data_IF_096229371750
#
_entry.id   IF_096229371750
#
_cell.length_a   1.000
_cell.length_b   1.000
_cell.length_c   1.000
_cell.angle_alpha   90.00
_cell.angle_beta   90.00
_cell.angle_gamma   90.00
#
_symmetry.space_group_name_H-M   'P 1'
#
loop_
_entity.id
_entity.type
_entity.pdbx_description
1 polymer ?
#
# COMPACT_ATOMS: atom_id res chain seq x y z
N UNK A 1 0.36 3.06 15.51
CA UNK A 1 -0.75 3.02 16.09
C UNK A 1 -0.74 4.54 17.95
N UNK A 2 -0.02 3.12 18.02
CA UNK A 2 0.15 4.14 19.63
C UNK A 2 0.57 5.69 20.12
N UNK A 3 1.91 5.41 19.16
CA UNK A 3 2.90 6.60 19.19
C UNK A 3 2.17 7.88 18.50
N UNK A 4 1.13 7.84 17.24
CA UNK A 4 0.72 8.72 16.83
C UNK A 4 -0.92 9.22 17.92
N UNK A 5 -1.69 8.34 18.34
CA UNK A 5 -2.47 8.65 19.30
C UNK A 5 -1.64 9.40 20.59
N UNK A 6 -0.52 9.40 21.05
CA UNK A 6 0.13 10.09 21.81
C UNK A 6 0.10 11.49 21.28
N UNK A 7 0.68 11.75 20.09
CA UNK A 7 1.19 12.59 19.42
C UNK A 7 0.01 13.55 18.82
N UNK A 8 -1.40 13.10 18.51
CA UNK A 8 -2.62 13.73 18.55
C UNK A 8 -3.93 13.07 19.42
N UNK A 9 -4.40 14.55 19.69
CA UNK A 9 -5.64 13.49 20.58
C UNK A 9 -6.75 14.03 19.39
N UNK A 10 -7.07 14.00 18.01
CA UNK A 10 -7.62 14.05 17.35
C UNK A 10 -7.58 12.70 16.65
N UNK A 11 -6.28 11.92 16.44
CA UNK A 11 -6.08 10.76 16.28
C UNK A 11 -6.53 9.40 17.02
N UNK A 12 -6.35 9.97 18.64
CA UNK A 12 -6.53 9.32 19.48
C UNK A 12 -8.58 9.04 19.66
N UNK A 13 -9.16 10.46 19.10
CA UNK A 13 -10.62 10.24 19.43
C UNK A 13 -11.18 9.39 18.34
N UNK A 14 -10.82 9.88 16.94
CA UNK A 14 -11.50 9.34 15.64
C UNK A 14 -10.72 7.56 16.30
N UNK A 15 -9.46 6.91 16.63
CA UNK A 15 -9.64 5.25 16.86
C UNK A 15 -10.35 5.11 17.98
N UNK A 16 -10.77 5.93 19.11
CA UNK A 16 -11.57 5.67 20.25
C UNK A 16 -13.25 5.12 19.31
N UNK A 17 -13.46 5.93 18.44
CA UNK A 17 -14.61 6.00 17.22
C UNK A 17 -14.70 4.94 16.75
N UNK A 18 -13.56 4.51 16.22
CA UNK A 18 -13.63 3.23 15.90
C UNK A 18 -13.32 2.18 16.15
N UNK A 19 -12.94 1.99 17.45
CA UNK A 19 -13.34 0.99 18.24
C UNK A 19 -14.63 0.70 19.02
N UNK A 20 -15.71 2.16 19.38
CA UNK A 20 -17.10 2.03 19.54
C UNK A 20 -17.92 1.78 19.13
N UNK A 21 -17.46 2.06 17.13
CA UNK A 21 -18.43 1.64 16.69
C UNK A 21 -18.07 0.11 15.94
N UNK A 22 -16.89 -0.45 16.44
CA UNK A 22 -16.97 -1.80 16.02
C UNK A 22 -18.13 -2.94 15.64
N UNK A 23 -18.53 -3.43 14.74
CA UNK A 23 -19.30 -4.56 14.25
C UNK A 23 -19.00 -6.19 15.05
N UNK A 24 -19.76 -6.33 16.16
CA UNK A 24 -19.69 -7.49 16.87
C UNK A 24 -20.29 -8.83 16.02
N UNK A 25 -18.91 -9.56 15.82
CA UNK A 25 -19.24 -10.55 15.37
C UNK A 25 -19.14 -12.01 15.79
N UNK A 26 -19.44 -12.58 16.95
CA UNK A 26 -19.84 -12.46 17.90
C UNK A 26 -20.14 -12.55 19.42
N UNK A 27 -20.80 -13.16 20.19
CA UNK A 27 -20.71 -13.01 21.40
C UNK A 27 -21.07 -14.11 21.92
N UNK A 28 -20.50 -15.10 23.04
CA UNK A 28 -20.43 -16.32 23.81
C UNK A 28 -20.39 -16.14 25.22
N UNK A 29 -21.22 -16.84 25.78
CA UNK A 29 -21.89 -17.13 27.42
C UNK A 29 -21.54 -17.62 27.77
N UNK A 30 -20.05 -18.14 29.04
CA UNK A 30 -20.21 -19.76 29.46
C UNK A 30 -19.33 -18.59 30.81
N UNK A 31 -19.69 -20.17 31.66
CA UNK A 31 -19.83 -19.36 33.44
C UNK A 31 -19.50 -18.38 34.11
N UNK A 32 -20.92 -17.53 33.49
CA UNK A 32 -20.83 -16.32 34.16
C UNK A 32 -20.13 -15.33 33.18
N UNK A 33 -19.54 -15.50 32.31
CA UNK A 33 -18.55 -14.65 31.29
C UNK A 33 -19.14 -14.50 29.61
N UNK A 34 -19.06 -13.50 29.78
CA UNK A 34 -19.45 -12.64 28.29
C UNK A 34 -18.36 -12.94 27.56
N UNK A 35 -18.16 -13.70 26.34
CA UNK A 35 -16.77 -12.68 25.52
C UNK A 35 -17.76 -12.23 24.15
N UNK A 36 -17.08 -11.17 23.87
CA UNK A 36 -17.21 -10.71 22.86
C UNK A 36 -16.25 -10.45 21.78
N UNK A 37 -16.55 -10.71 20.23
CA UNK A 37 -15.44 -10.95 19.46
C UNK A 37 -15.77 -9.12 18.70
N UNK A 38 -15.10 -8.64 18.23
CA UNK A 38 -15.31 -7.48 17.59
C UNK A 38 -14.38 -7.03 16.45
N UNK A 39 -15.02 -6.48 15.02
CA UNK A 39 -14.36 -6.86 14.26
C UNK A 39 -13.85 -5.44 13.27
N UNK A 40 -12.69 -4.59 13.24
CA UNK A 40 -12.52 -3.75 12.73
C UNK A 40 -11.65 -3.78 11.41
N UNK A 41 -11.99 -3.36 10.49
CA UNK A 41 -11.38 -3.47 9.10
C UNK A 41 -10.27 -2.60 8.96
N UNK A 42 -8.79 -3.05 9.21
CA UNK A 42 -7.34 -2.48 8.67
C UNK A 42 -7.62 -1.34 8.07
N UNK A 43 -8.72 -1.47 6.35
CA UNK A 43 -8.36 0.11 6.03
C UNK A 43 -8.92 1.26 6.92
N UNK A 44 -9.90 1.25 7.68
CA UNK A 44 -10.98 2.24 8.33
C UNK A 44 -9.76 2.84 8.93
N UNK A 45 -8.69 2.06 9.68
CA UNK A 45 -7.80 2.71 10.42
C UNK A 45 -6.34 3.39 9.40
N UNK A 46 -6.52 2.63 8.24
CA UNK A 46 -5.24 3.37 7.57
C UNK A 46 -6.01 4.99 7.10
N UNK A 47 -6.83 4.46 6.61
CA UNK A 47 -7.49 6.15 6.43
C UNK A 47 -7.34 7.40 7.58
N UNK A 48 -7.90 7.10 8.61
CA UNK A 48 -7.66 8.04 9.81
C UNK A 48 -5.98 8.50 9.95
N UNK A 49 -5.22 7.29 9.68
CA UNK A 49 -3.38 7.72 9.70
C UNK A 49 -3.16 8.45 9.11
N UNK A 50 -3.77 8.34 7.47
CA UNK A 50 -3.61 9.25 6.52
C UNK A 50 -3.93 10.58 6.12
N UNK A 51 -5.33 11.05 6.17
CA UNK A 51 -5.84 12.38 5.98
C UNK A 51 -5.44 13.23 6.46
N UNK A 52 -4.59 13.05 7.62
CA UNK A 52 -3.25 14.62 8.33
C UNK A 52 -2.18 14.60 7.36
N UNK A 53 -2.09 13.50 6.41
CA UNK A 53 -1.03 13.48 5.95
C UNK A 53 -1.05 13.88 4.35
N UNK A 54 -2.01 14.18 4.22
CA UNK A 54 -2.60 14.78 2.84
C UNK A 54 -3.41 16.13 2.97
N UNK A 55 -2.95 16.71 3.65
CA UNK A 55 -3.62 18.37 3.93
C UNK A 55 -1.98 19.19 4.40
N UNK A 56 -0.82 18.66 4.27
CA UNK A 56 0.32 19.42 4.30
C UNK A 56 0.67 19.58 3.06
N UNK A 57 0.21 19.21 1.86
CA UNK A 57 0.75 18.75 0.55
C UNK A 57 -0.08 20.30 -0.01
N UNK A 58 -0.19 21.41 0.41
CA UNK A 58 -0.78 22.69 0.13
C UNK A 58 1.00 23.27 0.18
N UNK A 59 1.76 23.58 -0.65
CA UNK A 59 2.38 24.45 -1.27
C UNK A 59 2.92 24.36 -2.63
N UNK A 60 2.12 24.88 -3.75
CA UNK A 60 2.79 24.95 -4.93
C UNK A 60 4.26 26.15 -5.28
N UNK A 61 4.75 26.03 -6.53
CA UNK A 61 4.62 26.82 -7.30
C UNK A 61 4.44 26.26 -8.59
N UNK A 62 4.20 26.71 -9.55
CA UNK A 62 3.97 26.33 -10.92
C UNK A 62 5.12 27.21 -11.57
N UNK A 63 5.58 26.48 -11.94
CA UNK A 63 6.73 26.20 -12.77
C UNK A 63 6.48 26.14 -14.55
N UNK A 64 6.28 27.21 -14.48
CA UNK A 64 6.16 27.36 -16.36
C UNK A 64 7.89 27.60 -17.18
N UNK A 65 7.74 26.43 -17.93
CA UNK A 65 8.90 26.32 -18.76
C UNK A 65 8.10 25.78 -20.16
N UNK A 66 8.47 26.83 -21.44
CA UNK A 66 8.16 26.71 -22.79
C UNK A 66 8.83 25.67 -23.30
N UNK A 67 8.36 24.98 -24.57
CA UNK A 67 8.63 23.88 -25.19
C UNK A 67 9.82 23.76 -26.07
N UNK A 68 9.93 22.25 -26.51
CA UNK A 68 10.92 22.00 -28.05
C UNK A 68 12.13 21.39 -27.37
N UNK A 69 12.37 19.73 -27.02
CA UNK A 69 13.50 19.50 -27.54
C UNK A 69 13.00 18.25 -28.39
N UNK A 70 12.79 17.52 -29.38
CA UNK A 70 12.53 16.72 -30.20
C UNK A 70 12.71 15.15 -29.79
N UNK A 71 12.09 14.18 -30.22
CA UNK A 71 11.94 12.94 -29.83
C UNK A 71 13.14 11.56 -30.57
N UNK A 72 13.74 11.25 -29.50
CA UNK A 72 14.53 9.97 -29.80
C UNK A 72 14.57 9.19 -28.90
N UNK A 73 13.86 8.72 -29.23
CA UNK A 73 13.84 6.83 -29.08
C UNK A 73 12.75 6.07 -29.27
N UNK A 74 12.34 5.85 -30.53
CA UNK A 74 11.20 4.26 -30.47
C UNK A 74 12.04 3.08 -30.21
N UNK A 75 12.09 3.00 -28.99
CA UNK A 75 12.17 1.82 -28.06
C UNK A 75 10.57 1.27 -27.98
N UNK A 76 10.00 0.34 -29.33
CA UNK A 76 8.91 -0.53 -29.50
C UNK A 76 7.87 -0.26 -28.15
N UNK A 77 7.28 0.65 -28.06
CA UNK A 77 5.80 0.68 -26.89
C UNK A 77 5.24 -0.71 -26.43
N UNK A 78 5.68 -1.35 -26.27
CA UNK A 78 4.83 -2.48 -25.85
C UNK A 78 4.62 -2.19 -24.62
N UNK A 79 3.20 -1.42 -24.31
CA UNK A 79 2.68 -0.64 -23.66
C UNK A 79 2.06 -1.84 -22.92
N UNK A 80 2.89 -2.37 -21.44
CA UNK A 80 2.51 -3.37 -20.93
C UNK A 80 0.89 -2.80 -19.90
N UNK A 81 -0.43 -3.41 -20.10
CA UNK A 81 -0.86 -3.43 -19.49
C UNK A 81 -1.27 -4.61 -18.45
N UNK A 82 -1.05 -4.04 -17.16
CA UNK A 82 -1.12 -4.53 -15.66
C UNK A 82 -2.17 -4.08 -14.89
N UNK A 83 -3.17 -5.28 -14.27
CA UNK A 83 -4.38 -4.57 -13.37
C UNK A 83 -4.11 -4.15 -12.18
N UNK A 84 -3.01 -5.20 -11.67
CA UNK A 84 -2.44 -4.72 -10.23
C UNK A 84 -0.59 -5.09 -10.58
N UNK A 85 -0.21 -5.08 -8.89
CA UNK A 85 1.18 -5.04 -8.71
C UNK A 85 1.43 -6.33 -7.51
N UNK A 86 1.85 -7.33 -7.26
CA UNK A 86 2.04 -8.24 -6.45
C UNK A 86 3.52 -8.36 -6.01
N UNK A 87 4.07 -8.19 -4.94
CA UNK A 87 5.59 -8.41 -4.87
C UNK A 87 5.81 -9.67 -3.66
N UNK A 88 6.79 -10.27 -4.24
CA UNK A 88 6.89 -11.76 -3.81
C UNK A 88 8.05 -10.92 -2.35
N UNK A 89 7.69 -10.61 -1.14
CA UNK A 89 8.99 -10.56 -0.12
C UNK A 89 9.41 -11.66 0.80
N UNK A 90 9.24 -12.23 0.64
CA UNK A 90 9.28 -13.88 1.13
C UNK A 90 10.85 -13.99 1.70
N UNK A 91 10.97 -14.59 3.00
CA UNK A 91 12.39 -14.60 2.94
C UNK A 91 13.25 -13.18 3.14
N UNK A 92 12.69 -12.11 3.45
CA UNK A 92 13.17 -10.87 3.69
C UNK A 92 12.61 -10.10 4.96
N UNK A 93 12.07 -11.17 5.67
CA UNK A 93 11.73 -10.36 7.25
C UNK A 93 10.22 -9.08 7.12
N UNK A 94 10.01 -9.48 6.27
CA UNK A 94 8.99 -8.10 6.12
C UNK A 94 7.58 -8.45 6.98
N UNK A 95 7.49 -7.25 7.91
CA UNK A 95 6.07 -7.28 8.12
C UNK A 95 5.05 -6.54 8.34
N UNK A 96 3.49 -6.93 8.20
CA UNK A 96 3.22 -6.49 7.73
C UNK A 96 3.04 -4.20 8.54
N UNK A 97 2.69 -3.97 7.81
CA UNK A 97 2.24 -2.48 8.42
C UNK A 97 1.60 -1.58 7.47
N UNK A 98 0.64 -0.41 8.25
CA UNK A 98 -0.38 -0.07 7.58
C UNK A 98 -0.52 1.31 6.42
N UNK A 99 1.34 1.50 6.21
CA UNK A 99 1.62 2.57 5.38
C UNK A 99 3.00 1.91 4.46
N UNK A 100 3.43 1.18 3.96
CA UNK A 100 4.22 -0.19 4.00
C UNK A 100 5.04 1.08 2.14
N UNK A 101 5.85 1.30 1.75
CA UNK A 101 6.27 1.89 0.56
C UNK A 101 7.31 0.87 -0.05
N UNK A 102 7.36 1.40 -0.90
CA UNK A 102 8.46 0.19 -1.74
C UNK A 102 9.24 0.99 -2.85
N UNK A 103 10.88 1.06 -3.21
CA UNK A 103 11.65 1.75 -3.34
C UNK A 103 12.41 0.48 -4.85
N UNK A 104 12.51 1.15 -5.11
CA UNK A 104 13.56 0.65 -6.46
C UNK A 104 15.23 0.65 -5.66
N UNK A 105 15.92 -0.47 -6.13
CA UNK A 105 17.14 -0.75 -5.67
C UNK A 105 18.42 0.20 -6.00
N UNK A 106 18.62 0.56 -6.97
CA UNK A 106 20.01 1.27 -7.53
C UNK A 106 19.15 2.86 -7.25
N UNK A 107 18.77 3.52 -7.25
CA UNK A 107 18.52 4.80 -6.99
C UNK A 107 17.66 5.42 -5.92
N UNK A 108 17.12 4.43 -4.97
CA UNK A 108 15.70 4.19 -3.96
C UNK A 108 14.86 4.96 -4.41
N UNK A 109 14.77 5.38 -5.70
CA UNK A 109 13.16 5.99 -6.64
C UNK A 109 12.01 4.88 -5.50
N UNK A 110 11.26 6.08 -4.97
CA UNK A 110 9.90 5.90 -4.60
C UNK A 110 9.08 5.33 -5.98
N UNK A 111 8.54 3.84 -5.58
CA UNK A 111 7.61 3.51 -6.88
C UNK A 111 6.22 3.37 -6.25
N UNK A 112 5.69 2.91 -5.04
CA UNK A 112 4.81 3.22 -4.88
C UNK A 112 4.76 3.45 -3.04
N UNK A 113 3.64 4.00 -2.59
CA UNK A 113 3.23 4.49 -1.58
C UNK A 113 1.49 5.04 -1.14
N UNK A 114 1.06 4.84 0.46
CA UNK A 114 0.36 5.82 0.59
C UNK A 114 -0.25 7.42 0.22
N UNK A 115 0.59 7.99 -0.07
CA UNK A 115 0.44 8.97 -0.92
C UNK A 115 -0.01 9.41 -2.43
N UNK A 116 0.10 7.79 -3.22
CA UNK A 116 -0.62 7.87 -4.11
C UNK A 116 -1.72 7.26 -4.61
N UNK A 117 -2.40 6.58 -2.99
CA UNK A 117 -3.85 6.16 -3.30
C UNK A 117 -4.80 6.88 -2.84
N UNK A 118 -6.00 6.88 -3.95
CA UNK A 118 -7.34 7.74 -3.74
C UNK A 118 -8.21 6.81 -3.50
N UNK A 119 -8.36 5.92 -2.32
CA UNK A 119 -9.07 5.19 -2.12
C UNK A 119 -9.31 5.07 -0.52
N UNK A 120 -10.35 5.08 0.18
CA UNK A 120 -10.31 4.82 1.37
C UNK A 120 -10.78 3.41 1.94
N UNK A 121 -9.70 2.73 1.38
CA UNK A 121 -8.97 1.27 2.57
C UNK A 121 -7.76 0.66 2.61
N UNK A 122 -6.81 -0.33 2.79
CA UNK A 122 -5.73 -0.56 2.80
C UNK A 122 -4.68 -0.47 1.93
N UNK A 123 -3.77 0.33 1.82
CA UNK A 123 -2.91 0.50 1.31
C UNK A 123 -2.29 -0.75 0.42
N UNK A 124 -2.17 -1.82 1.22
CA UNK A 124 -1.62 -3.17 0.29
C UNK A 124 -2.30 -3.99 0.55
N UNK A 125 -2.64 -5.47 0.18
CA UNK A 125 -2.93 -6.48 0.96
C UNK A 125 -1.57 -7.32 0.98
N UNK A 126 -1.60 -7.87 2.38
CA UNK A 126 -0.90 -8.80 2.46
C UNK A 126 -0.96 -10.34 2.53
N UNK A 127 -0.62 -11.21 2.05
CA UNK A 127 -0.85 -12.32 1.69
C UNK A 127 0.81 -13.38 1.96
N UNK A 128 0.04 -15.25 1.99
CA UNK A 128 1.21 -16.17 2.33
C UNK A 128 2.13 -16.65 0.59
N UNK A 129 0.85 -16.51 -0.22
CA UNK A 129 1.31 -16.72 -1.55
C UNK A 129 0.54 -16.15 -2.62
N UNK A 130 1.50 -16.31 -3.63
CA UNK A 130 0.91 -15.20 -5.10
C UNK A 130 -0.10 -15.68 -5.57
N UNK A 131 -0.31 -17.31 -5.56
CA UNK A 131 -1.49 -17.96 -5.93
C UNK A 131 -2.82 -17.48 -5.38
N UNK A 132 -2.33 -18.00 -3.68
CA UNK A 132 -4.23 -17.60 -2.99
C UNK A 132 -4.29 -16.17 -3.19
N UNK A 133 -3.51 -15.23 -3.44
CA UNK A 133 -3.38 -13.41 -3.50
C UNK A 133 -4.52 -13.22 -4.95
N UNK A 134 -4.15 -13.92 -5.41
CA UNK A 134 -4.94 -14.07 -7.04
C UNK A 134 -5.99 -13.98 -7.04
N UNK A 135 -6.76 -15.53 -6.39
CA UNK A 135 -7.64 -15.76 -6.43
C UNK A 135 -8.36 -15.05 -5.26
N UNK A 136 -8.08 -15.10 -3.52
CA UNK A 136 -9.10 -14.15 -2.84
C UNK A 136 -8.99 -12.71 -2.92
N UNK A 137 -8.42 -12.09 -3.83
CA UNK A 137 -8.40 -10.74 -4.24
C UNK A 137 -8.25 -10.41 -6.11
N UNK A 138 -9.03 -11.18 -6.13
CA UNK A 138 -9.46 -10.90 -7.68
C UNK A 138 -9.59 -9.31 -7.91
N UNK A 139 -10.91 -9.04 -7.25
CA UNK A 139 -11.65 -7.81 -7.16
C UNK A 139 -10.97 -6.25 -7.25
N UNK A 140 -9.72 -6.52 -6.27
CA UNK A 140 -8.44 -5.74 -6.12
C UNK A 140 -7.78 -5.70 -7.42
N UNK A 141 -6.55 -7.16 -7.29
CA UNK A 141 -5.64 -6.58 -8.35
C UNK A 141 -6.09 -7.49 -9.83
N UNK A 142 -7.03 -7.60 -10.22
CA UNK A 142 -7.96 -7.86 -11.45
C UNK A 142 -6.98 -8.96 -11.68
N UNK A 143 -7.39 -9.48 -13.42
CA UNK A 143 -6.67 -10.74 -13.60
C UNK A 143 -5.30 -11.11 -13.89
N UNK A 144 -4.43 -9.58 -14.36
CA UNK A 144 -3.28 -9.47 -14.87
C UNK A 144 -2.45 -8.49 -14.17
N UNK A 145 -2.23 -8.94 -12.93
CA UNK A 145 -0.94 -8.50 -12.16
C UNK A 145 0.21 -8.69 -13.00
N UNK A 146 1.37 -7.66 -13.03
CA UNK A 146 2.72 -7.38 -12.46
C UNK A 146 3.29 -8.62 -11.43
N UNK A 147 3.61 -9.63 -10.96
CA UNK A 147 4.09 -10.25 -10.65
C UNK A 147 5.92 -9.88 -10.43
N UNK A 148 6.14 -9.61 -9.38
CA UNK A 148 8.30 -8.80 -9.05
C UNK A 148 8.35 -9.83 -7.84
N UNK A 149 9.94 -9.91 -8.00
CA UNK A 149 10.34 -10.36 -6.63
C UNK A 149 11.16 -9.27 -6.46
N UNK A 150 10.88 -8.99 -4.76
CA UNK A 150 12.08 -8.29 -3.93
C UNK A 150 13.19 -8.77 -3.80
N UNK A 151 14.31 -7.51 -3.91
CA UNK A 151 15.40 -7.68 -3.66
C UNK A 151 16.08 -7.62 -2.37
N UNK A 152 15.02 -6.58 -1.01
CA UNK A 152 15.81 -6.30 -0.36
C UNK A 152 14.57 -5.88 0.69
N UNK A 153 14.49 -5.27 2.00
CA UNK A 153 13.45 -4.46 2.55
C UNK A 153 14.54 -3.76 3.34
N UNK A 154 14.18 -2.10 3.86
CA UNK A 154 14.54 -1.42 4.75
C UNK A 154 13.36 -1.29 6.15
N UNK A 155 14.58 -1.16 7.18
CA UNK A 155 14.08 -1.42 8.76
C UNK A 155 13.73 -0.09 8.98
N UNK A 156 12.18 0.14 9.71
CA UNK A 156 11.68 1.58 10.07
C UNK A 156 12.05 1.24 11.73
N UNK A 157 12.38 1.85 12.24
CA UNK A 157 12.73 0.78 13.76
C UNK A 157 12.92 -0.03 14.49
N UNK A 158 14.06 -1.09 13.64
CA UNK A 158 14.02 -1.89 13.89
C UNK A 158 13.46 -3.38 13.08
N UNK A 159 11.99 -2.59 12.28
CA UNK A 159 11.31 -3.64 11.83
C UNK A 159 11.27 -3.60 10.67
N UNK A 160 11.39 -4.55 9.43
CA UNK A 160 11.14 -4.55 7.94
C UNK A 160 9.56 -4.52 7.56
N UNK A 161 9.69 -2.66 6.77
CA UNK A 161 8.00 -2.61 6.87
C UNK A 161 7.96 -2.52 5.32
N UNK A 162 9.39 -1.64 4.82
CA UNK A 162 8.68 -1.57 3.21
C UNK A 162 10.46 -2.29 2.82
N UNK A 163 9.53 -2.02 1.43
CA UNK A 163 10.03 -3.52 0.05
C UNK A 163 11.24 -3.06 -0.89
N UNK A 164 12.26 -3.42 -1.45
CA UNK A 164 12.66 -2.73 -2.44
C UNK A 164 12.76 -4.17 -3.31
N UNK A 165 12.42 -3.51 -4.70
CA UNK A 165 12.64 -3.81 -5.80
C UNK A 165 13.57 -3.65 -6.94
N UNK A 166 13.64 -4.74 -7.76
CA UNK A 166 15.00 -4.60 -8.82
C UNK A 166 14.42 -3.15 -9.84
N UNK A 167 15.60 -2.69 -10.29
CA UNK A 167 15.03 -1.34 -11.59
C UNK A 167 14.26 -1.45 -12.69
N UNK A 168 14.96 -2.90 -13.35
CA UNK A 168 14.24 -3.35 -14.03
C UNK A 168 12.65 -3.91 -13.83
N UNK A 169 12.36 -4.51 -12.69
CA UNK A 169 10.74 -4.67 -12.63
C UNK A 169 10.75 -3.24 -12.47
N UNK A 170 10.92 -2.34 -11.33
CA UNK A 170 10.71 -0.96 -11.53
C UNK A 170 10.25 -0.18 -12.46
N UNK A 171 11.48 -0.24 -13.66
CA UNK A 171 10.76 0.23 -15.08
C UNK A 171 9.97 -0.21 -15.78
N UNK A 172 9.70 -1.48 -15.51
CA UNK A 172 8.26 -2.16 -16.17
C UNK A 172 7.11 -1.88 -15.66
N UNK A 173 7.24 -1.72 -14.45
CA UNK A 173 5.62 -0.83 -13.92
C UNK A 173 5.65 0.38 -13.94
N UNK A 174 6.73 0.90 -14.25
CA UNK A 174 6.00 2.82 -14.27
C UNK A 174 6.16 3.08 -15.41
N UNK A 175 6.37 2.00 -16.32
CA UNK A 175 6.00 2.17 -17.96
C UNK A 175 4.73 1.18 -18.41
N UNK A 176 4.03 0.58 -17.03
CA UNK A 176 2.75 0.45 -17.47
C UNK A 176 1.48 1.28 -18.03
N UNK A 177 0.77 1.13 -18.73
CA UNK A 177 -0.09 2.08 -19.72
C UNK A 177 -0.92 2.90 -17.83
N UNK A 178 -1.15 1.68 -16.94
CA UNK A 178 -2.60 1.23 -16.15
C UNK A 178 -1.92 2.11 -14.57
N UNK A 179 -0.42 2.27 -14.32
CA UNK A 179 0.00 2.34 -13.05
C UNK A 179 -0.72 3.41 -12.16
N UNK A 180 -1.00 4.69 -12.79
CA UNK A 180 -1.49 5.85 -12.17
C UNK A 180 -2.86 4.72 -11.42
N UNK A 181 -3.77 4.37 -12.04
CA UNK A 181 -5.18 3.62 -11.73
C UNK A 181 -4.43 2.39 -11.22
N UNK A 182 -3.55 1.60 -10.86
CA UNK A 182 -3.02 1.19 -10.08
C UNK A 182 -2.60 1.31 -8.48
N UNK A 183 -1.70 2.37 -8.92
CA UNK A 183 -1.52 3.13 -7.23
C UNK A 183 -2.79 3.56 -6.80
N UNK A 184 -3.61 4.79 -7.63
CA UNK A 184 -4.80 5.38 -6.91
C UNK A 184 -5.85 4.34 -6.35
N UNK A 185 -5.54 3.13 -7.34
CA UNK A 185 -6.80 2.06 -6.58
C UNK A 185 -6.23 1.22 -5.47
N UNK A 186 -5.06 1.22 -5.11
CA UNK A 186 -4.72 0.68 -4.13
C UNK A 186 -4.42 -1.11 -4.70
N UNK A 187 -4.49 -1.56 -6.26
CA UNK A 187 -3.90 -2.64 -6.78
C UNK A 187 -2.78 -3.19 -6.26
N UNK A 188 -2.30 -2.97 -5.26
CA UNK A 188 -1.17 -3.79 -4.70
C UNK A 188 -1.16 -4.62 -3.68
N UNK A 189 -0.56 -5.84 -3.57
CA UNK A 189 -0.45 -6.90 -2.75
C UNK A 189 0.95 -7.51 -2.77
N UNK A 190 1.50 -7.16 -1.15
CA UNK A 190 2.94 -8.09 -0.72
C UNK A 190 2.91 -9.28 -0.30
N UNK A 191 3.61 -10.10 -1.08
CA UNK A 191 3.33 -11.68 -0.22
C UNK A 191 5.18 -11.36 0.61
N UNK A 192 4.65 -12.28 1.73
CA UNK A 192 5.38 -12.52 3.20
C UNK A 192 5.05 -13.61 3.80
N UNK A 193 6.32 -13.90 4.22
CA UNK A 193 6.22 -15.30 5.73
C UNK A 193 5.31 -15.56 6.38
#
# INVERSE_FOLDING_TARGET
VKDLTLESDIIRTQVEGLIKGAQVESSTYSDGICTVTLVVPVGSLTSLMLEPMNQNSSLTPAISVAPDITPEDNESNTAYTYTGLIIDARNLGVKGALSPQVFEADTNLLVYSASMVKVHKSIVVYARSVEKVKEDNIERLGNNPLVVKAVGAIKIRGEATDVIISSEDSKIFRQAQTRDQICANAAVAIIIN
#
